data_IF_315520577648
#
_entry.id   IF_315520577648
#
_cell.length_a   1.000
_cell.length_b   1.000
_cell.length_c   1.000
_cell.angle_alpha   90.00
_cell.angle_beta   90.00
_cell.angle_gamma   90.00
#
_symmetry.space_group_name_H-M   'P 1'
#
loop_
_entity.id
_entity.type
_entity.pdbx_description
1 polymer ?
#
# COMPACT_ATOMS: atom_id res chain seq x y z
N UNK A 1 5.64 11.22 16.65
CA UNK A 1 6.10 11.72 15.37
C UNK A 1 5.30 10.03 14.57
N UNK A 2 4.43 10.66 13.48
CA UNK A 2 3.52 9.53 12.76
C UNK A 2 4.68 9.05 11.44
N UNK A 3 4.35 7.77 12.08
CA UNK A 3 5.40 6.84 11.07
C UNK A 3 4.82 6.84 9.92
N UNK A 4 5.54 7.01 8.44
CA UNK A 4 5.05 7.34 7.47
C UNK A 4 4.47 5.93 6.53
N UNK A 5 5.72 4.66 6.89
CA UNK A 5 5.50 3.50 6.47
C UNK A 5 4.13 3.00 7.25
N UNK A 6 4.09 2.83 8.24
CA UNK A 6 2.58 2.76 9.25
C UNK A 6 1.10 3.21 8.84
N UNK A 7 1.30 4.54 7.96
CA UNK A 7 0.21 5.26 7.29
C UNK A 7 -0.09 4.07 5.84
N UNK A 8 1.25 3.79 5.01
CA UNK A 8 0.98 3.27 4.33
C UNK A 8 0.86 1.79 4.57
N UNK A 9 1.32 1.30 5.38
CA UNK A 9 0.63 -0.12 6.33
C UNK A 9 -1.06 -0.30 5.96
N UNK A 10 -1.28 0.61 6.93
CA UNK A 10 -2.85 0.61 6.94
C UNK A 10 -3.98 1.31 5.73
N UNK A 11 -3.00 1.83 5.02
CA UNK A 11 -3.95 2.20 3.50
C UNK A 11 -4.00 0.90 2.57
N UNK A 12 -2.79 0.37 3.04
CA UNK A 12 -3.07 -0.84 1.99
C UNK A 12 -4.49 -2.17 2.09
N UNK A 13 -4.33 -2.12 4.00
CA UNK A 13 -5.34 -3.05 4.21
C UNK A 13 -6.88 -3.13 3.29
N UNK A 14 -7.36 -4.21 3.59
CA UNK A 14 -8.68 -4.31 2.72
C UNK A 14 -9.74 -3.58 3.17
N UNK A 15 -9.81 -3.35 4.72
CA UNK A 15 -10.32 -2.44 5.15
C UNK A 15 -10.00 -1.07 5.59
N UNK A 16 -9.06 -0.67 4.73
CA UNK A 16 -8.55 0.30 5.35
C UNK A 16 -9.73 1.60 4.61
N UNK A 17 -10.47 1.85 3.78
CA UNK A 17 -11.50 2.75 3.17
C UNK A 17 -11.04 3.21 2.21
N UNK A 18 -9.60 3.09 1.77
CA UNK A 18 -9.07 3.74 0.13
C UNK A 18 -9.44 2.92 -0.90
N UNK A 19 -9.59 3.57 -1.47
CA UNK A 19 -10.22 3.17 -2.95
C UNK A 19 -8.88 2.68 -4.06
N UNK A 20 -8.38 1.80 -3.26
CA UNK A 20 -7.05 0.86 -4.30
C UNK A 20 -7.71 -0.29 -5.10
N UNK A 21 -7.61 -0.16 -6.56
CA UNK A 21 -7.84 -0.77 -7.00
C UNK A 21 -7.41 -1.28 -8.87
N UNK A 22 -7.45 -2.16 -9.47
CA UNK A 22 -7.08 -2.35 -10.56
C UNK A 22 -7.35 -1.23 -11.52
N UNK A 23 -7.23 -0.85 -12.04
CA UNK A 23 -7.19 0.44 -13.31
C UNK A 23 -6.31 0.14 -14.40
N UNK A 24 -7.19 0.75 -15.96
CA UNK A 24 -6.94 0.94 -16.80
C UNK A 24 -6.13 2.20 -17.16
N UNK A 25 -5.54 2.67 -17.48
CA UNK A 25 -5.21 3.83 -18.18
C UNK A 25 -4.37 3.72 -19.53
N UNK A 26 -5.24 4.42 -20.76
CA UNK A 26 -4.78 4.48 -22.20
C UNK A 26 -4.21 2.96 -22.26
N UNK A 27 -4.84 2.05 -22.30
CA UNK A 27 -4.89 0.42 -22.42
C UNK A 27 -3.73 -0.31 -21.55
N UNK A 28 -3.33 0.87 -20.84
CA UNK A 28 -1.93 0.12 -19.93
C UNK A 28 -2.53 -0.48 -18.12
N UNK A 29 -2.77 -1.91 -17.86
CA UNK A 29 -3.18 -1.52 -16.99
C UNK A 29 -2.51 -1.34 -15.81
N UNK A 30 -2.65 -1.05 -14.54
CA UNK A 30 -2.00 -0.34 -13.82
C UNK A 30 -2.63 -0.93 -12.40
N UNK A 31 -1.66 -1.92 -11.68
CA UNK A 31 -2.32 -2.73 -10.81
C UNK A 31 -2.82 -1.59 -9.66
N UNK A 32 -3.39 -2.05 -8.67
CA UNK A 32 -2.77 -1.78 -7.13
C UNK A 32 -3.08 -0.14 -7.19
N UNK A 33 -3.71 0.32 -7.96
CA UNK A 33 -3.72 1.67 -8.08
C UNK A 33 -4.97 2.97 -7.56
N UNK A 34 -4.40 3.93 -7.16
CA UNK A 34 -5.44 5.31 -6.20
C UNK A 34 -5.39 6.39 -6.57
N UNK A 35 -6.20 7.16 -6.40
CA UNK A 35 -6.68 8.26 -7.10
C UNK A 35 -5.64 9.35 -5.80
N UNK A 36 -5.07 10.50 -6.36
CA UNK A 36 -4.40 11.70 -5.64
C UNK A 36 -5.53 12.03 -4.76
N UNK A 37 -6.31 12.47 -4.99
CA UNK A 37 -6.83 12.74 -4.07
C UNK A 37 -8.20 12.28 -3.29
N UNK A 38 -8.42 10.90 -3.21
CA UNK A 38 -8.71 9.85 -2.66
C UNK A 38 -7.83 9.46 -1.60
N UNK A 39 -6.19 9.39 -2.00
CA UNK A 39 -5.72 9.53 -1.17
C UNK A 39 -5.68 10.19 0.04
N UNK A 40 -5.63 11.89 -0.60
CA UNK A 40 -5.85 12.95 0.81
C UNK A 40 -6.58 13.12 1.67
N UNK A 41 -8.18 12.36 1.28
CA UNK A 41 -9.00 12.51 1.79
C UNK A 41 -9.14 11.28 3.12
N UNK A 42 -8.21 10.06 2.72
CA UNK A 42 -8.14 9.29 3.32
C UNK A 42 -6.94 9.14 4.20
N UNK A 43 -5.60 10.08 3.84
CA UNK A 43 -5.07 10.67 4.89
C UNK A 43 -5.93 11.41 6.09
N UNK A 44 -6.47 12.92 5.78
CA UNK A 44 -7.14 13.45 6.41
C UNK A 44 -7.98 12.81 7.52
N UNK A 45 -8.81 11.63 7.31
CA UNK A 45 -9.48 10.91 7.85
C UNK A 45 -8.81 10.14 9.13
N UNK A 46 -7.95 9.78 8.69
CA UNK A 46 -7.22 8.50 9.49
C UNK A 46 -5.99 9.14 9.81
N UNK A 47 -5.32 9.94 9.20
CA UNK A 47 -3.99 10.92 10.53
C UNK A 47 -4.33 11.82 11.16
N UNK A 48 -4.19 11.23 12.43
CA UNK A 48 -4.11 12.93 13.31
C UNK A 48 -2.97 13.63 13.34
N UNK A 49 -3.61 15.34 13.33
CA UNK A 49 -2.90 16.43 12.88
C UNK A 49 -3.28 17.27 11.81
N UNK A 50 -3.76 16.46 10.66
CA UNK A 50 -4.11 16.98 9.33
C UNK A 50 -5.35 17.62 9.71
N UNK A 51 -5.26 19.10 10.02
CA UNK A 51 -6.12 20.37 10.01
C UNK A 51 -7.14 20.36 8.37
N UNK A 52 -6.13 20.87 7.85
CA UNK A 52 -6.54 21.09 6.25
C UNK A 52 -6.11 20.01 5.09
N UNK A 53 -6.70 20.22 4.39
CA UNK A 53 -6.61 19.58 2.88
C UNK A 53 -5.06 19.92 2.42
N UNK A 54 -4.43 21.30 2.74
CA UNK A 54 -3.37 21.21 2.14
C UNK A 54 -2.06 20.30 2.81
N UNK A 55 -2.00 20.52 4.11
CA UNK A 55 -1.53 19.55 5.19
C UNK A 55 -1.27 17.92 4.85
N UNK A 56 -2.32 17.54 4.12
CA UNK A 56 -2.72 16.27 3.62
C UNK A 56 -1.96 15.69 2.73
N UNK A 57 -2.45 17.25 1.33
CA UNK A 57 -1.25 17.14 0.17
C UNK A 57 -0.21 17.41 0.58
N UNK A 58 0.20 17.91 1.35
CA UNK A 58 2.01 18.31 1.70
C UNK A 58 2.46 16.62 2.50
N UNK A 59 1.35 15.94 3.27
CA UNK A 59 2.38 14.66 4.02
C UNK A 59 2.22 13.59 2.88
N UNK A 60 1.19 13.90 1.74
CA UNK A 60 1.12 12.77 0.48
C UNK A 60 2.23 13.14 -0.12
N UNK A 61 2.64 14.35 -0.16
CA UNK A 61 4.42 14.59 -0.89
C UNK A 61 5.02 14.40 -0.57
N UNK A 62 5.32 14.07 0.64
CA UNK A 62 6.70 13.53 1.68
C UNK A 62 6.26 12.19 0.93
N UNK A 63 5.26 11.08 1.32
CA UNK A 63 5.37 9.75 0.72
C UNK A 63 5.68 9.33 -0.44
N UNK A 64 5.96 10.43 -1.37
CA UNK A 64 6.46 10.45 -2.92
C UNK A 64 7.87 10.58 -2.72
N UNK A 65 8.23 11.03 -1.65
CA UNK A 65 9.50 11.81 -1.83
C UNK A 65 10.56 11.00 -0.69
N UNK A 66 9.62 10.01 -0.22
CA UNK A 66 10.51 8.81 0.64
C UNK A 66 9.82 7.60 -0.58
N UNK A 67 9.56 7.43 -1.40
CA UNK A 67 9.74 6.35 -2.67
C UNK A 67 8.33 5.48 -1.97
N UNK A 68 7.17 5.50 -0.79
CA UNK A 68 6.43 4.88 -0.38
C UNK A 68 5.03 4.63 -1.07
N UNK A 69 4.82 6.23 -2.21
CA UNK A 69 4.31 5.64 -2.96
C UNK A 69 4.84 6.67 -4.28
N UNK A 70 4.38 5.94 -5.39
CA UNK A 70 5.13 6.27 -6.65
C UNK A 70 4.15 6.59 -8.11
N UNK A 71 4.80 7.57 -8.94
CA UNK A 71 3.95 8.27 -9.43
C UNK A 71 3.72 7.74 -11.06
N UNK A 72 2.64 7.24 -11.84
CA UNK A 72 2.54 5.97 -12.59
C UNK A 72 3.50 6.46 -13.78
N UNK A 73 3.00 8.22 -14.03
CA UNK A 73 3.76 8.61 -15.26
C UNK A 73 5.44 9.31 -14.65
N UNK A 74 6.05 8.57 -13.82
CA UNK A 74 7.20 9.10 -12.94
C UNK A 74 7.56 10.56 -12.83
N UNK A 75 6.64 11.17 -12.23
CA UNK A 75 6.78 12.63 -11.84
C UNK A 75 6.99 12.53 -10.55
N UNK A 76 8.04 13.46 -10.27
CA UNK A 76 8.63 14.03 -8.76
C UNK A 76 7.42 14.38 -7.84
N UNK A 77 6.93 15.42 -8.31
CA UNK A 77 5.80 16.66 -7.93
C UNK A 77 4.26 15.60 -7.63
N UNK A 78 3.61 15.70 -6.49
CA UNK A 78 2.16 15.15 -5.94
C UNK A 78 1.39 16.27 -6.68
N UNK A 79 0.23 15.34 -7.22
CA UNK A 79 -1.09 16.55 -7.70
C UNK A 79 -2.17 15.07 -7.27
N UNK A 80 -3.17 15.77 -6.65
CA UNK A 80 -4.50 14.73 -6.63
C UNK A 80 -5.23 14.49 -7.98
N UNK A 81 -4.92 15.13 -8.98
CA UNK A 81 -5.82 14.58 -10.13
C UNK A 81 -4.85 12.98 -10.65
N UNK A 82 -4.24 12.82 -10.77
CA UNK A 82 -3.30 11.77 -10.87
C UNK A 82 -3.59 10.00 -10.35
N UNK A 83 -3.00 9.42 -10.67
CA UNK A 83 -2.76 7.35 -10.39
C UNK A 83 -1.38 7.63 -9.62
N UNK A 84 -1.82 6.85 -8.39
CA UNK A 84 -0.58 6.55 -7.71
C UNK A 84 -0.37 4.99 -8.38
N UNK A 85 0.39 4.20 -7.46
CA UNK A 85 1.00 3.01 -7.09
C UNK A 85 1.96 2.96 -5.18
N UNK A 86 1.61 2.09 -5.23
CA UNK A 86 2.48 2.03 -4.24
C UNK A 86 3.74 1.94 -4.57
N UNK A 87 5.19 2.47 -3.46
CA UNK A 87 6.67 2.18 -4.01
C UNK A 87 6.93 0.97 -3.94
N UNK A 88 8.19 0.65 -4.27
CA UNK A 88 9.14 -0.55 -4.31
C UNK A 88 8.87 -0.69 -2.75
N UNK A 89 9.35 -0.08 -1.92
CA UNK A 89 9.71 -0.52 -0.60
C UNK A 89 8.28 -1.04 0.15
N UNK A 90 7.43 -0.65 -0.14
CA UNK A 90 5.89 -0.70 0.16
C UNK A 90 5.22 -2.34 -0.73
N UNK A 91 5.97 -2.50 -1.75
CA UNK A 91 5.09 -3.33 -2.37
C UNK A 91 4.71 -4.58 -1.89
N UNK A 92 5.48 -5.06 -0.81
CA UNK A 92 5.16 -6.60 -0.15
C UNK A 92 3.61 -6.33 0.62
N UNK A 93 3.54 -5.20 0.90
CA UNK A 93 2.02 -4.78 1.46
C UNK A 93 1.01 -4.61 0.96
N UNK A 94 1.15 -4.31 -1.17
CA UNK A 94 0.14 -4.58 -1.97
C UNK A 94 0.07 -6.26 -1.98
N UNK A 95 1.05 -6.80 -1.85
CA UNK A 95 0.98 -8.56 -1.75
C UNK A 95 0.22 -9.10 -1.07
N UNK A 96 0.12 -8.15 0.63
CA UNK A 96 -0.25 -9.09 1.64
C UNK A 96 -2.04 -9.07 1.40
N UNK A 97 -2.31 -7.96 0.46
CA UNK A 97 -3.65 -7.36 0.67
C UNK A 97 -4.02 -8.44 -0.55
N UNK A 98 -3.48 -8.71 -1.79
CA UNK A 98 -3.80 -9.83 -2.46
C UNK A 98 -3.76 -11.39 -2.29
N UNK A 99 -3.29 -11.69 -1.46
CA UNK A 99 -3.11 -13.14 -1.11
C UNK A 99 -3.07 -12.95 0.79
N UNK A 100 -3.64 -13.04 1.20
CA UNK A 100 -4.25 -13.07 3.10
C UNK A 100 -3.98 -14.58 3.67
N UNK A 101 -3.06 -15.22 3.05
CA UNK A 101 -2.50 -16.51 3.31
C UNK A 101 -1.29 -17.42 2.76
N UNK A 102 -0.15 -16.47 2.27
CA UNK A 102 0.78 -17.49 2.22
C UNK A 102 2.49 -16.47 2.31
N UNK A 103 2.94 -16.96 3.69
CA UNK A 103 4.37 -17.73 3.50
C UNK A 103 4.76 -18.27 5.32
N UNK A 104 4.59 -19.16 5.67
CA UNK A 104 5.19 -19.70 6.81
C UNK A 104 6.25 -20.15 6.32
N UNK A 105 7.66 -19.76 7.10
CA UNK A 105 8.83 -20.36 6.95
C UNK A 105 8.94 -20.90 8.11
N UNK A 106 8.99 -22.15 8.18
CA UNK A 106 8.65 -22.88 9.36
C UNK A 106 8.80 -24.36 9.14
N UNK A 107 10.12 -24.49 9.14
CA UNK A 107 10.23 -25.70 9.50
C UNK A 107 9.83 -27.39 9.08
N UNK A 108 10.53 -27.98 7.94
CA UNK A 108 10.74 -29.31 7.61
C UNK A 108 11.56 -30.19 8.28
N UNK A 109 11.06 -29.70 9.66
CA UNK A 109 12.22 -31.01 10.70
C UNK A 109 12.05 -32.60 9.87
N UNK A 110 13.62 -32.81 9.95
CA UNK A 110 13.72 -34.22 9.35
C UNK A 110 13.25 -34.83 10.99
N UNK A 111 13.55 -36.54 10.92
CA UNK A 111 13.43 -37.44 11.67
C UNK A 111 12.17 -37.67 12.35
N UNK A 112 11.88 -39.37 12.27
CA UNK A 112 11.42 -40.14 13.05
C UNK A 112 9.86 -41.01 12.53
N UNK A 113 10.30 -42.40 12.55
CA UNK A 113 9.70 -43.48 12.25
C UNK A 113 8.45 -43.64 12.94
N UNK A 114 7.37 -43.82 12.70
CA UNK A 114 6.63 -45.24 13.45
C UNK A 114 5.32 -45.95 12.48
N UNK A 115 5.64 -47.19 11.95
CA UNK A 115 4.69 -48.31 11.57
C UNK A 115 3.78 -48.53 12.04
N UNK A 116 2.09 -48.87 11.24
CA UNK A 116 0.88 -48.90 11.66
C UNK A 116 0.33 -50.17 11.51
N UNK A 117 -0.08 -51.26 12.90
CA UNK A 117 -0.59 -52.67 12.48
C UNK A 117 -1.63 -52.42 12.52
N UNK A 118 -3.09 -53.34 12.46
CA UNK A 118 -3.05 -54.66 12.84
C UNK A 118 -3.01 -55.46 11.43
#
# INVERSE_FOLDING_TARGET
MTDKKKVVQMMVMPNSGLDIKNRTWLKIPIPMSFLGSDLVDWLMEHVDGLRDRKDGRKFAGELLKEKLISHVVNKITFTEQCYYILGEECADYARLRQNPGGDDPGVRSEVGSVLPPP
#
